data_IF_509343560647
#
_entry.id   IF_509343560647
#
_cell.length_a   1.000
_cell.length_b   1.000
_cell.length_c   1.000
_cell.angle_alpha   90.00
_cell.angle_beta   90.00
_cell.angle_gamma   90.00
#
_symmetry.space_group_name_H-M   'P 1'
#
loop_
_entity.id
_entity.type
_entity.pdbx_description
1 polymer ?
#
# COMPACT_ATOMS: atom_id res chain seq x y z
N UNK A 1 3.85 -18.26 -7.49
CA UNK A 1 2.61 -18.70 -6.66
C UNK A 1 2.04 -17.75 -6.15
N UNK A 2 2.52 -16.52 -5.10
CA UNK A 2 1.90 -15.17 -4.45
C UNK A 2 1.51 -14.57 -5.36
N UNK A 3 1.87 -14.67 -6.55
CA UNK A 3 0.83 -13.82 -7.89
C UNK A 3 -0.58 -14.55 -8.38
N UNK A 4 -0.28 -15.57 -8.26
CA UNK A 4 -1.43 -16.46 -8.68
C UNK A 4 -2.95 -16.18 -7.69
N UNK A 5 -2.30 -16.45 -5.73
CA UNK A 5 -3.30 -16.14 -5.45
C UNK A 5 -3.91 -14.74 -4.88
N UNK A 6 -2.81 -13.64 -4.87
CA UNK A 6 -3.07 -12.28 -5.47
C UNK A 6 -5.00 -11.93 -6.05
N UNK A 7 -4.08 -12.49 -7.58
CA UNK A 7 -5.46 -12.63 -8.37
C UNK A 7 -6.58 -13.62 -7.97
N UNK A 8 -6.31 -14.21 -7.46
CA UNK A 8 -7.66 -15.20 -7.34
C UNK A 8 -8.32 -14.20 -5.91
N UNK A 9 -7.88 -13.76 -4.97
CA UNK A 9 -8.41 -13.04 -3.92
C UNK A 9 -8.87 -11.45 -4.67
N UNK A 10 -8.13 -10.93 -5.37
CA UNK A 10 -8.55 -9.85 -5.69
C UNK A 10 -9.94 -9.84 -6.70
N UNK A 11 -10.04 -11.00 -7.82
CA UNK A 11 -11.07 -11.44 -8.17
C UNK A 11 -11.92 -11.97 -7.58
N UNK A 12 -11.83 -12.59 -6.63
CA UNK A 12 -13.34 -13.02 -5.88
C UNK A 12 -13.99 -11.99 -4.71
N UNK A 13 -12.87 -10.84 -4.57
CA UNK A 13 -13.48 -9.58 -3.82
C UNK A 13 -14.23 -8.61 -4.84
N UNK A 14 -13.90 -8.35 -5.67
CA UNK A 14 -14.47 -8.22 -7.34
C UNK A 14 -15.77 -8.55 -7.55
N UNK A 15 -15.72 -9.48 -7.56
CA UNK A 15 -16.98 -10.04 -7.84
C UNK A 15 -18.46 -10.34 -6.87
N UNK A 16 -17.91 -10.70 -6.00
CA UNK A 16 -18.94 -10.54 -4.94
C UNK A 16 -19.24 -8.72 -4.42
N UNK A 17 -18.29 -7.97 -3.96
CA UNK A 17 -18.88 -6.53 -3.79
C UNK A 17 -19.72 -5.82 -4.80
N UNK A 18 -19.24 -6.96 -6.33
CA UNK A 18 -20.50 -6.02 -7.52
C UNK A 18 -21.89 -6.86 -7.41
N UNK A 19 -21.62 -8.04 -6.95
CA UNK A 19 -23.03 -8.58 -6.72
C UNK A 19 -23.90 -7.90 -5.31
N UNK A 20 -22.77 -7.89 -4.14
CA UNK A 20 -23.96 -7.13 -3.50
C UNK A 20 -24.03 -5.69 -3.29
N UNK A 21 -23.52 -4.69 -4.28
CA UNK A 21 -24.20 -3.96 -4.86
C UNK A 21 -25.31 -3.70 -5.77
N UNK A 22 -25.77 -4.87 -6.50
CA UNK A 22 -26.76 -5.18 -7.58
C UNK A 22 -27.84 -5.43 -5.89
N UNK A 23 -27.81 -6.12 -5.67
CA UNK A 23 -28.76 -7.13 -4.82
C UNK A 23 -29.18 -5.47 -3.84
N UNK A 24 -28.56 -5.11 -3.49
CA UNK A 24 -28.67 -3.85 -2.15
C UNK A 24 -29.33 -2.27 -3.22
N UNK A 25 -29.01 -2.51 -4.55
CA UNK A 25 -29.61 -1.71 -5.21
C UNK A 25 -30.92 -2.08 -5.80
N UNK A 26 -31.30 -2.91 -5.80
CA UNK A 26 -32.37 -3.91 -5.69
C UNK A 26 -33.49 -3.62 -4.42
N UNK A 27 -32.77 -3.69 -3.53
CA UNK A 27 -33.26 -3.57 -2.29
C UNK A 27 -34.21 -2.22 -1.74
N UNK A 28 -32.59 -1.09 -1.95
CA UNK A 28 -32.17 0.19 -2.05
C UNK A 28 -32.41 1.09 -2.81
N UNK A 29 -33.00 1.03 -4.05
CA UNK A 29 -32.10 1.59 -4.82
C UNK A 29 -31.36 2.01 -5.43
N UNK A 30 -30.98 2.31 -6.74
CA UNK A 30 -29.70 2.53 -7.33
C UNK A 30 -28.83 4.22 -6.81
N UNK A 31 -27.53 3.77 -6.68
CA UNK A 31 -27.02 5.48 -6.78
C UNK A 31 -27.01 6.51 -7.81
N UNK A 32 -27.24 7.83 -7.29
CA UNK A 32 -27.56 9.02 -8.23
C UNK A 32 -27.08 8.73 -9.70
N UNK A 33 -25.65 8.92 -9.61
CA UNK A 33 -24.92 8.20 -10.57
C UNK A 33 -24.73 6.94 -11.57
N UNK A 34 -25.10 5.83 -10.97
CA UNK A 34 -25.60 4.76 -11.63
C UNK A 34 -27.34 4.56 -12.75
N UNK A 35 -27.87 5.32 -11.58
CA UNK A 35 -29.08 5.88 -12.09
C UNK A 35 -29.47 6.47 -13.24
N UNK A 36 -28.62 7.37 -13.35
CA UNK A 36 -28.64 8.11 -14.74
C UNK A 36 -28.08 7.81 -15.77
N UNK A 37 -27.20 6.74 -15.50
CA UNK A 37 -26.77 6.11 -16.29
C UNK A 37 -27.40 4.59 -16.86
N UNK A 38 -28.25 4.51 -16.10
CA UNK A 38 -29.38 3.31 -16.31
C UNK A 38 -28.22 1.57 -15.53
N UNK A 39 -27.78 1.98 -14.80
CA UNK A 39 -26.82 0.91 -13.79
C UNK A 39 -27.71 1.02 -13.00
N UNK A 40 -28.13 -0.50 -12.63
CA UNK A 40 -28.58 -0.75 -11.23
C UNK A 40 -26.88 -1.43 -10.24
N UNK A 41 -26.41 -0.14 -9.49
CA UNK A 41 -25.75 -0.49 -9.02
C UNK A 41 -25.89 0.39 -7.85
N UNK A 42 -25.73 0.30 -5.98
CA UNK A 42 -25.93 0.79 -5.40
C UNK A 42 -24.64 1.83 -4.81
N UNK A 43 -23.49 1.21 -5.56
CA UNK A 43 -22.10 2.44 -5.13
C UNK A 43 -21.39 2.54 -6.55
N UNK A 44 -21.41 3.97 -6.77
CA UNK A 44 -20.56 3.91 -7.93
C UNK A 44 -19.09 4.05 -7.79
N UNK A 45 -18.31 3.45 -6.37
CA UNK A 45 -16.91 3.12 -5.83
C UNK A 45 -17.35 2.16 -4.93
N UNK A 46 -16.43 0.75 -4.84
CA UNK A 46 -17.08 -0.20 -4.15
C UNK A 46 -15.64 -0.45 -2.97
N UNK A 47 -14.32 -0.28 -3.94
CA UNK A 47 -12.82 -1.02 -2.97
C UNK A 47 -12.04 0.67 -3.07
N UNK A 48 -12.03 0.52 -2.25
CA UNK A 48 -10.53 2.09 -2.11
C UNK A 48 -9.19 1.17 -1.37
N UNK A 49 -8.05 1.46 -1.88
CA UNK A 49 -6.61 1.19 -1.12
C UNK A 49 -6.44 1.63 0.26
N UNK A 50 -6.64 2.17 1.52
CA UNK A 50 -5.59 2.78 2.38
C UNK A 50 -4.73 2.94 2.62
N UNK A 51 -3.86 4.22 2.86
CA UNK A 51 -2.75 4.37 3.00
C UNK A 51 -1.89 4.04 3.90
N UNK A 52 -2.54 3.79 4.99
CA UNK A 52 -2.08 2.49 5.93
C UNK A 52 -0.81 3.18 6.59
N UNK A 53 -0.52 4.32 6.75
CA UNK A 53 0.60 4.69 6.51
C UNK A 53 1.25 4.14 8.32
N UNK A 54 0.58 4.73 9.47
CA UNK A 54 0.78 4.28 10.83
C UNK A 54 0.88 2.91 10.89
N UNK A 55 -0.25 2.43 10.61
CA UNK A 55 -0.01 0.19 10.39
C UNK A 55 1.05 -0.05 10.15
N UNK A 56 1.45 0.19 8.67
CA UNK A 56 2.48 -0.08 8.26
C UNK A 56 3.71 -0.50 9.20
N UNK A 57 3.85 0.60 9.88
CA UNK A 57 4.90 0.87 10.92
C UNK A 57 5.19 -0.03 11.98
N UNK A 58 3.90 -0.31 12.43
CA UNK A 58 3.20 -1.24 13.40
C UNK A 58 3.36 -2.77 13.14
N UNK A 59 3.01 -3.10 11.65
CA UNK A 59 3.28 -4.21 11.29
C UNK A 59 4.38 -4.57 10.91
N UNK A 60 5.54 -3.60 11.52
CA UNK A 60 7.73 -4.71 11.19
C UNK A 60 7.88 -3.65 9.96
N UNK A 61 7.67 -2.49 9.69
CA UNK A 61 8.22 -1.41 8.63
C UNK A 61 7.68 -2.28 6.97
N UNK A 62 6.35 -2.33 7.18
CA UNK A 62 5.72 -2.82 5.91
C UNK A 62 5.95 -1.44 4.82
N UNK A 63 5.88 -1.47 3.74
CA UNK A 63 5.65 -0.08 3.04
C UNK A 63 4.20 0.41 2.78
N UNK A 64 3.60 0.99 3.13
CA UNK A 64 1.77 1.76 3.41
C UNK A 64 1.25 1.53 1.74
N UNK A 65 0.09 1.65 2.20
CA UNK A 65 -0.77 0.67 1.05
C UNK A 65 -0.29 0.19 -0.31
N UNK A 66 -0.61 0.21 -1.19
CA UNK A 66 0.18 -0.49 -2.47
C UNK A 66 1.28 0.00 -3.03
N UNK A 67 1.93 0.83 -2.56
CA UNK A 67 3.69 1.88 -3.04
C UNK A 67 4.67 0.67 -2.62
N UNK A 68 5.41 0.81 -3.17
CA UNK A 68 7.13 0.28 -2.80
C UNK A 68 7.73 1.29 -1.71
N UNK A 69 8.81 1.06 -0.87
CA UNK A 69 9.22 1.86 0.15
C UNK A 69 10.13 2.63 -1.03
N UNK A 70 9.77 3.54 -0.54
CA UNK A 70 10.16 5.18 -1.29
C UNK A 70 11.83 5.22 -1.88
N UNK A 71 12.54 4.63 -0.54
CA UNK A 71 13.82 5.32 -0.48
C UNK A 71 14.23 4.03 0.66
N UNK A 72 15.76 3.29 -0.11
CA UNK A 72 16.60 2.67 0.72
C UNK A 72 16.85 3.20 1.88
N UNK A 73 17.18 4.48 2.27
CA UNK A 73 17.65 5.32 3.37
C UNK A 73 16.64 6.38 3.56
N UNK A 74 16.09 6.99 4.17
CA UNK A 74 15.41 7.88 4.78
C UNK A 74 14.87 8.64 5.85
N UNK A 75 14.97 10.04 5.96
CA UNK A 75 14.39 10.43 7.53
C UNK A 75 13.31 10.52 7.85
N UNK A 76 12.22 10.13 8.27
CA UNK A 76 11.14 9.55 9.14
C UNK A 76 10.82 10.89 9.81
N UNK A 77 9.86 12.06 9.63
CA UNK A 77 10.17 13.02 10.66
C UNK A 77 8.13 13.07 11.40
N UNK A 78 8.12 12.83 13.00
CA UNK A 78 7.47 12.26 13.88
C UNK A 78 7.30 13.81 14.14
N UNK A 79 5.95 14.18 14.97
CA UNK A 79 6.11 15.14 16.25
C UNK A 79 6.80 14.96 17.15
N UNK A 80 7.48 13.92 17.81
CA UNK A 80 8.99 13.77 18.37
C UNK A 80 9.62 13.74 18.42
N UNK A 81 9.95 14.11 16.59
CA UNK A 81 11.57 14.18 16.28
C UNK A 81 11.59 13.41 14.74
N UNK A 82 12.91 13.42 14.40
CA UNK A 82 13.51 13.03 13.24
C UNK A 82 13.96 11.73 13.30
N UNK A 83 13.72 10.89 12.84
CA UNK A 83 14.28 9.18 12.93
C UNK A 83 14.77 8.90 11.25
N UNK A 84 15.82 8.67 10.73
CA UNK A 84 16.79 7.97 10.68
C UNK A 84 16.33 6.48 10.16
N UNK A 85 15.11 5.80 8.67
CA UNK A 85 15.01 4.44 8.69
C UNK A 85 15.94 4.16 7.63
N UNK A 86 16.36 2.62 7.64
CA UNK A 86 17.12 2.07 7.00
C UNK A 86 16.68 0.83 6.52
N UNK A 87 16.66 0.73 5.25
CA UNK A 87 16.01 -0.77 4.47
C UNK A 87 17.19 -1.91 4.84
N UNK A 88 15.88 -3.22 6.32
CA UNK A 88 16.48 -3.77 6.91
C UNK A 88 16.53 -5.22 5.80
N UNK A 89 16.52 -5.46 4.90
CA UNK A 89 16.90 -6.11 3.43
C UNK A 89 18.58 -5.65 3.38
N UNK A 90 18.49 -4.58 3.16
CA UNK A 90 19.50 -4.08 2.24
C UNK A 90 20.64 -4.01 3.38
N UNK A 91 20.21 -4.02 4.43
CA UNK A 91 21.38 -3.92 6.09
C UNK A 91 22.03 -5.33 5.68
N UNK A 92 21.32 -6.29 5.85
CA UNK A 92 21.43 -7.57 5.98
C UNK A 92 22.53 -7.97 4.44
N UNK A 93 22.15 -7.42 3.43
CA UNK A 93 23.21 -7.60 2.17
C UNK A 93 24.38 -6.83 2.41
N UNK A 94 24.20 -5.75 2.90
CA UNK A 94 25.32 -5.14 3.20
C UNK A 94 26.36 -5.25 4.35
N UNK A 95 25.31 -5.88 5.63
CA UNK A 95 25.95 -6.58 6.61
C UNK A 95 27.36 -8.06 5.96
N UNK A 96 26.27 -8.90 4.93
CA UNK A 96 27.27 -10.22 4.82
C UNK A 96 28.13 -10.00 3.48
N UNK A 97 27.91 -8.94 3.15
CA UNK A 97 29.63 -8.23 2.24
C UNK A 97 30.28 -6.74 3.43
N UNK A 98 30.53 -7.06 3.99
CA UNK A 98 31.16 -6.49 5.08
C UNK A 98 31.36 -4.72 5.01
N UNK A 99 29.86 -4.27 4.19
CA UNK A 99 29.63 -2.58 4.02
C UNK A 99 28.51 -2.12 4.42
N UNK A 100 28.23 -2.81 6.02
CA UNK A 100 27.25 -1.86 6.54
C UNK A 100 28.20 -1.17 7.69
N UNK A 101 28.15 0.27 6.99
CA UNK A 101 28.80 1.37 7.48
C UNK A 101 28.55 2.81 7.13
N UNK A 102 28.49 3.65 8.00
CA UNK A 102 28.08 4.81 7.77
C UNK A 102 28.44 5.58 6.73
N UNK A 103 29.57 5.36 6.08
CA UNK A 103 29.91 5.72 4.76
C UNK A 103 29.17 5.51 3.37
N UNK A 104 29.09 4.29 3.63
CA UNK A 104 28.05 3.30 2.91
C UNK A 104 26.29 3.62 2.73
N UNK A 105 25.81 4.00 4.18
CA UNK A 105 24.98 4.27 4.15
C UNK A 105 24.45 5.83 4.10
N UNK A 106 25.50 6.80 4.02
CA UNK A 106 25.62 8.03 3.66
C UNK A 106 25.46 8.72 2.17
N UNK A 107 26.08 7.41 1.17
CA UNK A 107 26.21 7.45 -0.05
C UNK A 107 25.07 7.09 -0.46
N UNK A 108 23.89 6.36 -0.05
CA UNK A 108 22.70 5.74 -0.23
C UNK A 108 21.65 7.08 -0.01
N UNK A 109 21.71 7.39 1.23
CA UNK A 109 21.26 8.67 1.71
C UNK A 109 21.70 9.90 0.50
N UNK A 110 22.88 10.25 -0.05
CA UNK A 110 22.77 11.24 -0.96
C UNK A 110 22.22 10.62 -2.45
N UNK A 111 21.78 9.40 -2.83
CA UNK A 111 21.37 9.24 -3.83
C UNK A 111 19.73 9.16 -4.38
N UNK A 112 18.99 9.63 -3.60
CA UNK A 112 17.66 9.74 -3.67
C UNK A 112 17.09 10.82 -3.77
N UNK A 113 18.37 11.92 -4.15
CA UNK A 113 18.15 13.39 -4.67
C UNK A 113 18.38 13.43 -6.29
N UNK A 114 18.89 12.48 -6.79
CA UNK A 114 18.79 12.75 -8.36
C UNK A 114 17.69 12.39 -9.15
#
# INVERSE_FOLDING_TARGET
MAKSWNKKIFKNIHEKVNQASKDLAEERGACPDAAEYGYKERFSNKTAIAPTASISIICGGASPGVEPIAANSYTHKTLSGSFNVRNRYLEEILQSHGKNDDETWSTILSLIHI
#
